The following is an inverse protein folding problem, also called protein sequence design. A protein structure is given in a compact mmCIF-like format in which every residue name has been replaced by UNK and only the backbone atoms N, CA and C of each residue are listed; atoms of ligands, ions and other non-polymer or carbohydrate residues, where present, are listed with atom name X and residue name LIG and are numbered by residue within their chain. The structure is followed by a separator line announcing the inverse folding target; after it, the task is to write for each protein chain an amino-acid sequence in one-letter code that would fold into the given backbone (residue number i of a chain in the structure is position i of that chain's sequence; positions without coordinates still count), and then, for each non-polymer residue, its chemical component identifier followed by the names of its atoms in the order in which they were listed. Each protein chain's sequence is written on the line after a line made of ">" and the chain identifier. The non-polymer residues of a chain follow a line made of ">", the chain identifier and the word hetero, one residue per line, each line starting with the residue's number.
data_IF_684072952208
#
_entry.id   IF_684072952208
#
_cell.length_a   1.000
_cell.length_b   1.000
_cell.length_c   1.000
_cell.angle_alpha   90.00
_cell.angle_beta   90.00
_cell.angle_gamma   90.00
#
_symmetry.space_group_name_H-M   'P 1'
#
loop_
_entity.id
_entity.type
_entity.pdbx_description
1 polymer ?
#
# COMPACT_ATOMS: atom_id res chain seq x y z
N UNK A 1 -9.39 -46.70 -16.55
CA UNK A 1 -8.07 -47.12 -17.46
C UNK A 1 -6.95 -46.74 -16.84
N UNK A 2 -6.18 -48.05 -16.18
CA UNK A 2 -4.67 -47.20 -15.71
C UNK A 2 -3.27 -47.01 -16.62
N UNK A 3 -3.27 -46.09 -17.15
CA UNK A 3 -2.21 -46.08 -18.20
C UNK A 3 -0.76 -45.97 -17.47
N UNK A 4 0.13 -46.79 -17.80
CA UNK A 4 1.06 -47.70 -17.67
C UNK A 4 1.98 -45.75 -17.90
N UNK A 5 2.69 -45.53 -16.85
CA UNK A 5 3.76 -44.15 -17.29
C UNK A 5 5.07 -44.30 -17.80
N UNK A 6 4.80 -44.13 -18.91
CA UNK A 6 6.57 -43.82 -19.81
C UNK A 6 7.30 -42.94 -18.84
N UNK A 7 8.62 -43.37 -19.34
CA UNK A 7 9.77 -42.10 -19.05
C UNK A 7 9.58 -41.08 -19.49
N UNK A 8 9.16 -40.70 -20.29
CA UNK A 8 8.46 -39.45 -20.48
C UNK A 8 7.55 -38.48 -20.02
N UNK A 9 6.90 -39.09 -19.92
CA UNK A 9 5.43 -38.76 -18.93
C UNK A 9 5.55 -38.77 -17.39
N UNK A 10 7.44 -39.88 -16.82
CA UNK A 10 7.29 -39.67 -15.70
C UNK A 10 8.36 -37.93 -15.69
N UNK A 11 8.74 -38.03 -16.53
CA UNK A 11 9.75 -36.88 -16.28
C UNK A 11 9.07 -35.56 -16.54
N UNK A 12 8.20 -35.81 -17.44
CA UNK A 12 7.14 -34.25 -17.35
C UNK A 12 6.73 -34.10 -16.06
N UNK A 13 6.02 -35.26 -15.60
CA UNK A 13 5.75 -35.21 -14.07
C UNK A 13 6.51 -34.83 -13.15
N UNK A 14 7.52 -34.87 -13.21
CA UNK A 14 8.86 -34.77 -12.66
C UNK A 14 8.93 -32.94 -12.43
N UNK A 15 9.14 -32.75 -13.54
CA UNK A 15 8.89 -31.02 -14.34
C UNK A 15 7.77 -30.76 -13.56
N UNK A 16 6.93 -31.00 -13.53
CA UNK A 16 5.55 -30.41 -12.85
C UNK A 16 5.35 -30.29 -11.27
N UNK A 17 5.83 -31.13 -10.66
CA UNK A 17 5.99 -31.45 -9.05
C UNK A 17 7.02 -30.29 -9.48
N UNK A 18 8.47 -29.99 -9.58
CA UNK A 18 9.51 -28.81 -9.25
C UNK A 18 9.26 -27.50 -9.64
N UNK A 19 7.84 -27.58 -10.14
CA UNK A 19 8.04 -26.07 -10.35
C UNK A 19 6.35 -25.63 -9.76
N UNK A 20 5.82 -27.00 -8.81
CA UNK A 20 5.04 -26.79 -7.95
C UNK A 20 5.83 -26.83 -6.41
N UNK A 21 6.95 -27.04 -6.44
CA UNK A 21 7.36 -27.52 -5.17
C UNK A 21 9.43 -26.43 -5.09
N UNK A 22 9.52 -26.10 -5.36
CA UNK A 22 10.99 -26.22 -5.68
C UNK A 22 11.72 -24.82 -5.13
N UNK A 23 10.08 -23.91 -4.29
CA UNK A 23 10.92 -23.18 -3.48
C UNK A 23 11.24 -23.76 -1.68
N UNK A 24 10.46 -25.14 -1.70
CA UNK A 24 10.08 -25.81 -0.37
C UNK A 24 11.85 -26.78 -0.69
N UNK A 25 11.86 -27.38 -1.81
CA UNK A 25 13.20 -27.49 -2.13
C UNK A 25 14.14 -27.13 -2.03
N UNK A 26 14.48 -25.84 -2.39
CA UNK A 26 15.39 -24.79 -2.17
C UNK A 26 15.67 -24.28 -0.67
N UNK A 27 14.59 -24.31 -0.09
CA UNK A 27 14.19 -23.46 1.30
C UNK A 27 14.84 -25.07 2.20
N UNK A 28 14.46 -26.31 1.71
CA UNK A 28 14.98 -27.23 2.90
C UNK A 28 16.47 -27.59 2.38
N UNK A 29 16.83 -27.42 1.74
CA UNK A 29 18.83 -27.51 1.43
C UNK A 29 19.25 -26.20 2.39
N UNK A 30 18.61 -25.29 2.42
CA UNK A 30 19.32 -24.07 3.66
C UNK A 30 18.96 -24.79 5.10
N UNK A 31 18.21 -25.76 5.36
CA UNK A 31 17.50 -26.06 6.65
C UNK A 31 16.39 -25.63 6.96
N UNK A 32 15.27 -25.24 6.35
CA UNK A 32 14.12 -24.65 6.43
C UNK A 32 12.87 -26.07 5.84
N UNK A 33 12.46 -26.50 6.60
CA UNK A 33 11.56 -27.35 6.60
C UNK A 33 12.22 -29.09 5.97
N UNK A 34 11.17 -29.94 5.71
CA UNK A 34 11.55 -31.21 5.57
C UNK A 34 12.15 -31.27 4.01
N UNK A 35 13.11 -32.14 4.08
CA UNK A 35 13.73 -32.71 2.83
C UNK A 35 12.55 -32.80 1.63
N UNK A 36 12.65 -32.52 0.30
CA UNK A 36 11.95 -32.61 -0.73
C UNK A 36 12.50 -33.57 -1.68
N UNK A 37 11.34 -34.55 -2.04
CA UNK A 37 11.50 -35.42 -2.85
C UNK A 37 10.63 -36.12 -3.88
N UNK A 38 10.35 -35.48 -5.55
CA UNK A 38 9.89 -35.52 -6.41
C UNK A 38 9.76 -37.22 -6.98
N UNK A 39 8.60 -37.72 -6.16
CA UNK A 39 8.35 -38.94 -6.68
C UNK A 39 7.05 -39.12 -7.72
N UNK A 40 7.42 -40.01 -8.87
CA UNK A 40 6.12 -40.70 -9.48
C UNK A 40 5.60 -41.75 -9.49
N UNK A 41 4.29 -42.39 -9.54
CA UNK A 41 4.44 -43.64 -9.69
C UNK A 41 4.04 -43.94 -11.24
N UNK A 42 4.54 -45.23 -11.37
CA UNK A 42 4.81 -45.95 -12.79
C UNK A 42 3.76 -46.87 -13.25
N UNK A 43 3.09 -47.32 -12.48
CA UNK A 43 2.16 -48.10 -12.72
C UNK A 43 0.87 -47.65 -12.08
N UNK A 44 0.24 -47.05 -11.71
CA UNK A 44 -0.75 -46.07 -10.96
C UNK A 44 -2.12 -47.22 -11.14
N UNK A 45 -2.41 -48.29 -9.99
CA UNK A 45 -3.22 -49.68 -10.08
C UNK A 45 -3.12 -50.67 -10.26
N UNK A 46 -1.85 -51.15 -11.63
CA UNK A 46 -1.44 -52.47 -11.37
C UNK A 46 -0.53 -52.70 -10.71
N UNK A 47 -0.57 -53.75 -9.74
CA UNK A 47 -0.18 -54.19 -8.69
C UNK A 47 0.02 -56.04 -8.36
N UNK A 48 -1.05 -56.99 -9.47
CA UNK A 48 -0.95 -58.06 -9.42
C UNK A 48 -1.27 -58.28 -10.95
N UNK A 49 -1.10 -59.54 -10.77
CA UNK A 49 -0.86 -60.64 -12.16
C UNK A 49 -2.32 -60.08 -13.36
N UNK A 50 -3.13 -60.67 -12.22
CA UNK A 50 -4.43 -59.58 -12.73
C UNK A 50 -4.50 -58.76 -13.38
N UNK A 51 -4.00 -57.72 -12.89
CA UNK A 51 -4.14 -56.26 -13.65
C UNK A 51 -3.61 -55.91 -15.01
N UNK A 52 -2.17 -57.02 -14.90
CA UNK A 52 -1.39 -57.00 -15.76
C UNK A 52 -2.30 -57.84 -17.20
N UNK A 53 -2.75 -58.77 -16.80
CA UNK A 53 -3.22 -59.73 -17.60
C UNK A 53 -4.65 -58.44 -18.55
N UNK A 54 -5.07 -57.79 -17.70
CA UNK A 54 -6.43 -56.80 -18.47
C UNK A 54 -5.96 -55.68 -19.23
N UNK A 55 -4.28 -55.75 -18.94
CA UNK A 55 -3.73 -54.31 -19.66
C UNK A 55 -3.37 -55.14 -21.19
N UNK A 56 -2.57 -56.51 -21.24
CA UNK A 56 -1.98 -57.21 -22.10
C UNK A 56 -0.94 -57.12 -21.86
N UNK A 57 -0.38 -58.71 -22.13
CA UNK A 57 1.41 -58.84 -21.85
C UNK A 57 2.15 -57.74 -22.91
N UNK A 58 1.74 -58.01 -24.08
CA UNK A 58 2.73 -57.24 -25.02
C UNK A 58 3.05 -55.44 -24.35
N UNK A 59 1.92 -54.98 -23.91
CA UNK A 59 2.06 -53.58 -23.23
C UNK A 59 2.47 -53.33 -22.32
N UNK A 60 2.74 -54.11 -21.13
CA UNK A 60 3.67 -54.44 -20.43
C UNK A 60 4.78 -54.80 -20.22
N UNK A 61 5.40 -55.91 -21.28
CA UNK A 61 6.29 -56.16 -21.43
C UNK A 61 7.53 -54.88 -22.13
N UNK A 62 6.56 -54.02 -23.66
CA UNK A 62 6.99 -52.69 -24.02
C UNK A 62 7.18 -51.40 -22.87
N UNK A 63 6.48 -51.28 -22.23
CA UNK A 63 6.66 -50.44 -21.00
C UNK A 63 7.73 -50.87 -20.16
N UNK A 64 7.82 -52.39 -19.49
CA UNK A 64 9.19 -52.38 -19.06
C UNK A 64 10.15 -52.46 -19.99
N UNK A 65 10.28 -52.78 -21.03
CA UNK A 65 11.93 -52.33 -21.59
C UNK A 65 11.86 -51.07 -22.06
N UNK A 66 10.89 -49.87 -21.89
CA UNK A 66 11.62 -48.94 -22.29
C UNK A 66 12.10 -48.04 -20.98
N UNK A 67 11.80 -48.85 -19.43
CA UNK A 67 11.95 -48.26 -18.33
C UNK A 67 13.20 -48.92 -17.89
N UNK A 68 13.94 -50.33 -18.50
CA UNK A 68 14.89 -50.82 -18.31
C UNK A 68 16.41 -50.41 -19.19
N UNK A 69 15.92 -49.83 -20.11
CA UNK A 69 16.88 -48.89 -21.09
C UNK A 69 16.81 -48.09 -20.54
N UNK A 70 15.80 -47.21 -20.00
CA UNK A 70 16.01 -45.26 -19.35
C UNK A 70 16.69 -45.49 -17.88
N UNK A 71 16.49 -46.30 -17.32
CA UNK A 71 16.95 -46.86 -15.71
C UNK A 71 18.48 -46.56 -15.67
N UNK A 72 19.25 -47.43 -16.85
CA UNK A 72 20.85 -47.71 -16.99
C UNK A 72 21.62 -46.03 -17.21
N UNK A 73 20.57 -45.46 -17.47
CA UNK A 73 21.27 -44.11 -17.87
C UNK A 73 20.18 -42.36 -16.77
N UNK A 74 19.77 -43.08 -15.14
CA UNK A 74 19.73 -42.04 -14.37
C UNK A 74 20.68 -41.02 -13.78
N UNK A 75 20.59 -39.86 -13.81
CA UNK A 75 21.61 -39.17 -13.62
C UNK A 75 21.55 -39.74 -11.85
N UNK A 76 23.04 -39.39 -10.78
CA UNK A 76 22.93 -39.00 -9.15
C UNK A 76 21.68 -38.72 -8.98
N UNK A 77 21.26 -39.02 -8.21
CA UNK A 77 20.11 -38.45 -7.11
C UNK A 77 18.79 -38.85 -7.78
N UNK A 78 18.63 -39.48 -8.91
CA UNK A 78 17.43 -40.47 -9.03
C UNK A 78 17.44 -42.13 -9.29
N UNK A 79 16.64 -42.37 -8.57
CA UNK A 79 16.12 -43.74 -8.12
C UNK A 79 14.37 -44.14 -9.17
N UNK A 80 14.95 -45.22 -9.36
CA UNK A 80 13.70 -46.19 -9.65
C UNK A 80 13.26 -47.29 -8.88
N UNK A 81 12.31 -47.35 -8.35
CA UNK A 81 12.25 -48.26 -7.09
C UNK A 81 11.38 -49.33 -7.66
N UNK A 82 11.76 -50.52 -7.19
CA UNK A 82 11.07 -51.65 -7.81
C UNK A 82 10.13 -52.48 -6.95
N UNK A 83 9.42 -53.15 -7.62
CA UNK A 83 8.74 -53.76 -6.46
C UNK A 83 8.01 -54.88 -7.38
N UNK A 84 8.41 -56.35 -6.42
CA UNK A 84 7.39 -57.74 -7.15
C UNK A 84 6.24 -57.74 -7.54
N UNK A 85 6.15 -58.53 -8.54
CA UNK A 85 4.63 -58.42 -8.82
C UNK A 85 4.84 -59.88 -9.88
N UNK A 86 3.68 -60.96 -9.07
CA UNK A 86 3.45 -62.06 -9.82
C UNK A 86 2.92 -62.60 -11.19
N UNK A 87 3.18 -63.02 -12.14
CA UNK A 87 2.08 -62.72 -13.14
C UNK A 87 2.40 -64.03 -13.92
N UNK A 88 1.42 -64.91 -13.75
CA UNK A 88 1.16 -66.23 -14.29
C UNK A 88 2.10 -67.44 -13.45
N UNK A 89 2.19 -67.25 -12.06
CA UNK A 89 3.18 -67.65 -11.09
C UNK A 89 4.59 -67.80 -10.80
N UNK A 90 5.12 -66.62 -11.95
CA UNK A 90 6.67 -66.01 -11.84
C UNK A 90 6.30 -64.86 -11.06
N UNK A 91 7.28 -64.44 -10.02
CA UNK A 91 7.71 -63.27 -9.39
C UNK A 91 8.59 -62.34 -10.08
N UNK A 92 8.34 -61.04 -10.82
CA UNK A 92 9.29 -60.52 -11.39
C UNK A 92 9.63 -59.22 -10.28
N UNK A 93 10.79 -58.21 -10.49
CA UNK A 93 10.74 -57.06 -10.03
C UNK A 93 10.28 -55.77 -11.06
N UNK A 94 9.57 -55.15 -11.30
CA UNK A 94 9.22 -54.20 -12.16
C UNK A 94 9.05 -52.63 -11.30
N UNK A 95 9.20 -52.24 -11.98
CA UNK A 95 9.23 -50.37 -11.69
C UNK A 95 8.06 -50.02 -11.10
N UNK A 96 8.18 -49.28 -9.96
CA UNK A 96 6.75 -49.24 -9.28
C UNK A 96 6.92 -47.34 -9.29
N UNK A 97 8.17 -46.69 -8.45
CA UNK A 97 8.33 -45.62 -8.50
C UNK A 97 9.23 -44.40 -9.17
N UNK A 98 9.20 -43.86 -9.64
CA UNK A 98 10.62 -42.84 -9.93
C UNK A 98 10.47 -41.65 -8.91
N UNK A 99 11.98 -41.80 -8.17
CA UNK A 99 12.28 -40.99 -7.27
C UNK A 99 13.76 -39.98 -7.41
N UNK A 100 13.28 -38.56 -7.37
CA UNK A 100 13.90 -37.81 -7.38
C UNK A 100 14.51 -36.68 -6.15
N UNK A 101 15.80 -36.72 -6.05
CA UNK A 101 16.17 -35.28 -5.00
C UNK A 101 16.14 -33.88 -6.10
N UNK A 102 16.32 -32.86 -5.79
CA UNK A 102 16.15 -31.35 -6.72
C UNK A 102 17.09 -31.79 -8.17
N UNK A 103 18.29 -32.25 -7.41
CA UNK A 103 19.77 -31.91 -8.27
C UNK A 103 19.49 -33.17 -9.57
N UNK A 104 19.11 -34.20 -8.84
CA UNK A 104 18.69 -35.38 -9.90
C UNK A 104 17.65 -35.15 -10.48
N UNK A 105 16.24 -34.13 -10.16
CA UNK A 105 14.90 -33.95 -11.18
C UNK A 105 15.92 -33.16 -12.01
N UNK A 106 16.64 -31.67 -11.75
CA UNK A 106 16.98 -30.73 -12.72
C UNK A 106 18.08 -31.56 -13.74
N UNK A 107 18.85 -32.30 -13.60
CA UNK A 107 19.78 -32.90 -13.92
C UNK A 107 18.69 -33.84 -15.24
N UNK A 108 18.15 -34.45 -14.81
CA UNK A 108 16.84 -35.78 -15.31
C UNK A 108 16.73 -34.85 -16.34
N UNK A 109 15.41 -33.67 -15.97
CA UNK A 109 15.04 -32.48 -17.26
C UNK A 109 15.61 -32.09 -17.60
N UNK A 110 16.78 -31.50 -17.66
CA UNK A 110 17.45 -30.84 -18.88
C UNK A 110 18.13 -32.28 -19.65
N UNK A 111 18.99 -33.55 -19.18
CA UNK A 111 19.63 -34.75 -20.24
C UNK A 111 18.28 -35.01 -21.11
N UNK A 112 16.84 -34.45 -21.08
CA UNK A 112 15.77 -34.83 -21.60
C UNK A 112 15.11 -33.97 -22.64
N UNK A 113 15.71 -32.82 -22.68
CA UNK A 113 15.56 -31.51 -23.39
C UNK A 113 16.56 -31.48 -24.92
N UNK A 114 16.34 -31.65 -25.77
CA UNK A 114 16.95 -31.56 -26.90
C UNK A 114 16.09 -30.62 -27.74
N UNK A 115 15.47 -30.16 -27.71
CA UNK A 115 14.22 -29.38 -28.49
C UNK A 115 12.98 -28.60 -27.50
N UNK A 116 12.72 -28.37 -26.11
CA UNK A 116 12.01 -27.89 -25.77
C UNK A 116 11.85 -26.32 -24.56
N UNK A 117 11.18 -25.88 -24.33
CA UNK A 117 11.48 -24.54 -23.60
C UNK A 117 12.29 -25.15 -21.96
N UNK A 118 12.96 -23.58 -22.07
CA UNK A 118 13.74 -23.84 -20.40
C UNK A 118 13.19 -23.65 -19.16
N UNK A 119 13.37 -24.64 -18.22
CA UNK A 119 12.85 -24.53 -16.70
C UNK A 119 12.32 -23.33 -16.86
N UNK A 120 10.48 -23.18 -16.11
CA UNK A 120 10.41 -21.58 -15.73
C UNK A 120 10.66 -21.12 -14.58
N UNK A 121 11.74 -21.85 -13.54
CA UNK A 121 12.26 -21.55 -12.94
C UNK A 121 13.73 -21.64 -13.27
N UNK A 122 14.47 -20.70 -12.85
CA UNK A 122 16.29 -21.16 -13.40
C UNK A 122 17.09 -21.16 -11.33
N UNK A 123 16.88 -22.68 -11.27
CA UNK A 123 17.01 -22.92 -9.78
C UNK A 123 18.15 -22.53 -9.01
N UNK A 124 19.54 -22.22 -10.38
CA UNK A 124 20.66 -21.85 -9.86
C UNK A 124 20.39 -19.98 -8.94
N UNK A 125 19.44 -19.44 -9.58
CA UNK A 125 19.03 -18.12 -9.31
C UNK A 125 18.55 -18.17 -8.01
N UNK A 126 17.21 -19.02 -7.99
CA UNK A 126 16.63 -19.42 -6.51
C UNK A 126 17.21 -19.55 -5.48
N UNK A 127 18.30 -20.41 -5.70
CA UNK A 127 19.36 -20.90 -4.83
C UNK A 127 20.13 -19.75 -4.29
N UNK A 128 20.71 -18.78 -5.19
CA UNK A 128 21.21 -17.90 -4.92
C UNK A 128 20.94 -16.72 -4.18
N UNK A 129 19.91 -16.55 -4.57
CA UNK A 129 18.85 -15.49 -3.57
C UNK A 129 18.32 -15.80 -2.46
N UNK A 130 17.94 -17.23 -2.50
CA UNK A 130 17.73 -17.87 -1.09
C UNK A 130 18.95 -17.66 -0.53
N UNK A 131 19.97 -18.38 -0.27
CA UNK A 131 21.40 -17.74 0.42
C UNK A 131 21.36 -16.45 0.60
N UNK A 132 21.42 -15.78 -0.85
CA UNK A 132 21.13 -13.66 -0.23
C UNK A 132 20.69 -13.55 0.40
N UNK A 133 18.84 -13.79 0.76
CA UNK A 133 18.09 -13.59 1.93
C UNK A 133 18.16 -13.84 3.28
N UNK A 134 18.59 -15.43 3.31
CA UNK A 134 19.11 -15.89 4.58
C UNK A 134 20.61 -15.19 5.18
N UNK A 135 21.52 -14.46 4.58
CA UNK A 135 22.47 -13.85 4.77
C UNK A 135 22.06 -13.06 5.28
N UNK A 136 21.45 -11.82 4.48
CA UNK A 136 20.97 -10.31 4.85
C UNK A 136 19.94 -10.42 6.35
N UNK A 137 19.91 -11.66 6.80
CA UNK A 137 19.11 -12.49 8.04
C UNK A 137 17.44 -11.90 7.72
N UNK A 138 16.75 -12.74 6.31
CA UNK A 138 15.67 -12.68 6.06
C UNK A 138 15.21 -14.33 6.50
N UNK A 139 13.79 -13.65 7.63
CA UNK A 139 13.10 -14.69 7.62
C UNK A 139 12.34 -15.32 6.11
N UNK A 140 13.23 -16.97 5.53
CA UNK A 140 13.04 -17.62 4.49
C UNK A 140 12.09 -18.47 4.69
N UNK A 141 10.89 -18.42 4.13
CA UNK A 141 9.92 -19.92 3.96
C UNK A 141 9.96 -19.93 2.38
N UNK A 142 8.89 -20.68 1.89
CA UNK A 142 8.62 -21.07 0.39
C UNK A 142 8.02 -20.51 0.04
N UNK A 143 6.87 -19.39 0.53
CA UNK A 143 5.63 -18.61 0.83
C UNK A 143 6.73 -17.28 0.15
N UNK A 144 7.82 -16.57 0.77
CA UNK A 144 8.67 -15.23 0.92
C UNK A 144 9.89 -15.72 -0.13
N UNK A 145 10.26 -16.91 -0.58
CA UNK A 145 11.05 -17.71 -1.28
C UNK A 145 10.29 -16.95 -3.27
N UNK A 146 9.36 -17.60 -3.25
CA UNK A 146 8.62 -17.30 -4.58
C UNK A 146 7.96 -16.09 -4.43
N UNK A 147 7.62 -15.24 -3.41
CA UNK A 147 7.23 -13.76 -3.64
C UNK A 147 8.22 -12.64 -4.38
N UNK A 148 9.83 -13.44 -3.45
CA UNK A 148 11.37 -12.09 -3.77
C UNK A 148 11.52 -12.98 -5.15
N UNK A 149 11.40 -14.57 -5.64
CA UNK A 149 11.58 -14.43 -6.92
C UNK A 149 10.82 -13.70 -7.70
N UNK A 150 9.81 -13.84 -7.57
CA UNK A 150 8.51 -12.97 -8.81
C UNK A 150 8.82 -11.28 -8.88
N UNK A 151 9.77 -10.83 -8.32
CA UNK A 151 10.26 -8.90 -8.09
C UNK A 151 10.92 -8.77 -9.02
N UNK A 152 10.74 -7.88 -9.57
CA UNK A 152 11.88 -7.50 -10.46
C UNK A 152 13.15 -7.33 -9.70
N UNK A 153 14.77 -7.49 -10.16
CA UNK A 153 15.75 -7.32 -10.10
C UNK A 153 16.20 -6.03 -8.90
N UNK A 154 16.10 -4.96 -9.49
CA UNK A 154 16.14 -3.81 -8.77
C UNK A 154 15.31 -3.98 -7.32
N UNK A 155 13.85 -4.11 -7.32
CA UNK A 155 13.21 -4.43 -6.05
C UNK A 155 13.54 -5.48 -5.19
N UNK A 156 14.50 -6.60 -5.76
CA UNK A 156 15.09 -8.01 -5.03
C UNK A 156 16.00 -6.86 -3.82
N UNK A 157 16.82 -6.25 -4.72
CA UNK A 157 18.12 -5.69 -4.10
C UNK A 157 17.63 -4.82 -3.27
N UNK A 158 16.82 -3.90 -3.42
CA UNK A 158 16.15 -2.94 -1.95
C UNK A 158 15.69 -3.78 -1.30
N UNK A 159 15.11 -5.08 -1.42
CA UNK A 159 14.05 -5.46 -0.36
C UNK A 159 15.53 -6.37 0.54
N UNK A 160 16.89 -7.06 0.10
CA UNK A 160 17.73 -7.59 0.37
C UNK A 160 18.36 -6.17 1.14
N UNK A 161 18.69 -4.55 1.13
CA UNK A 161 18.86 -3.66 1.82
C UNK A 161 18.09 -3.58 2.87
N UNK A 162 17.03 -3.60 2.44
CA UNK A 162 15.65 -2.84 4.11
C UNK A 162 16.10 -4.39 4.96
N UNK A 163 16.15 -5.57 4.41
CA UNK A 163 16.14 -6.67 5.45
C UNK A 163 17.18 -5.97 6.23
N UNK A 164 18.77 -6.12 5.53
CA UNK A 164 20.26 -6.03 6.54
C UNK A 164 20.26 -4.85 6.95
N UNK A 165 19.22 -3.60 6.92
CA UNK A 165 19.41 -2.31 7.70
C UNK A 165 18.79 -2.60 9.03
N UNK A 166 17.06 -3.51 9.04
CA UNK A 166 16.31 -3.39 9.77
C UNK A 166 17.15 -4.48 10.96
N UNK A 167 17.75 -5.75 10.39
CA UNK A 167 18.77 -6.64 11.50
C UNK A 167 19.84 -5.57 12.07
N UNK A 168 20.74 -4.50 11.56
CA UNK A 168 21.07 -3.54 12.54
C UNK A 168 20.36 -2.79 12.91
N UNK A 169 19.34 -2.49 12.38
CA UNK A 169 18.76 -1.51 13.55
C UNK A 169 17.56 -2.09 14.55
N UNK A 170 17.49 -2.34 15.40
CA UNK A 170 16.39 -2.93 16.22
C UNK A 170 15.71 -1.92 16.78
N UNK A 171 15.42 -1.18 16.67
CA UNK A 171 14.27 0.18 16.64
C UNK A 171 14.57 1.25 15.92
N UNK A 172 13.72 0.98 15.14
CA UNK A 172 13.19 2.37 14.23
C UNK A 172 12.56 3.39 14.63
N UNK A 173 12.62 3.84 15.48
CA UNK A 173 11.63 4.75 16.26
C UNK A 173 12.07 5.98 15.78
N UNK A 174 13.50 6.29 15.76
CA UNK A 174 14.09 7.66 15.73
C UNK A 174 14.43 8.18 14.03
N UNK A 175 13.57 7.37 13.49
CA UNK A 175 13.01 7.36 12.21
C UNK A 175 11.63 7.70 11.84
N UNK A 176 11.36 8.35 10.58
CA UNK A 176 10.11 8.61 10.02
C UNK A 176 10.00 7.82 8.59
N UNK A 177 9.17 7.23 8.02
CA UNK A 177 9.14 6.03 7.30
C UNK A 177 9.93 6.73 6.12
N UNK A 178 10.09 8.48 5.69
CA UNK A 178 11.24 8.80 4.76
C UNK A 178 12.13 9.14 5.47
N UNK A 179 12.68 9.23 6.49
CA UNK A 179 14.15 8.77 6.50
C UNK A 179 14.75 7.97 7.03
N UNK A 180 14.30 6.59 6.84
CA UNK A 180 14.73 5.24 6.71
C UNK A 180 15.80 5.10 5.65
N UNK A 181 17.19 5.24 5.92
CA UNK A 181 18.19 5.35 4.74
C UNK A 181 18.89 4.01 4.00
N UNK A 182 17.74 3.18 3.90
CA UNK A 182 17.73 2.36 2.88
C UNK A 182 17.70 2.97 1.36
N UNK A 183 18.63 2.01 0.42
CA UNK A 183 18.91 2.76 -0.95
C UNK A 183 17.64 2.15 -1.76
N UNK A 184 16.91 3.33 -2.88
CA UNK A 184 15.81 2.84 -3.40
C UNK A 184 14.38 2.35 -2.56
N UNK A 185 14.75 2.11 -0.98
CA UNK A 185 13.37 2.51 -0.54
C UNK A 185 12.78 3.53 -0.43
N UNK A 186 11.83 4.09 -1.56
CA UNK A 186 11.21 5.06 -1.31
C UNK A 186 9.34 4.94 -0.90
N UNK A 187 9.00 6.17 0.08
CA UNK A 187 7.55 5.70 0.70
C UNK A 187 6.11 4.61 -0.64
N UNK A 188 6.49 5.09 -1.65
CA UNK A 188 5.36 4.39 -2.33
C UNK A 188 6.05 2.55 -2.89
N UNK A 189 7.29 2.97 -2.83
CA UNK A 189 8.38 1.36 -2.36
C UNK A 189 7.48 0.47 -1.74
N UNK A 190 7.26 1.33 -0.31
CA UNK A 190 6.76 0.72 0.90
C UNK A 190 5.83 0.64 0.80
N UNK A 191 4.74 1.42 0.03
CA UNK A 191 3.29 1.40 -0.06
C UNK A 191 2.91 0.00 -1.14
N UNK A 192 4.07 -0.66 -1.52
CA UNK A 192 3.72 -1.65 -2.85
C UNK A 192 4.02 -2.66 -2.36
N UNK A 193 5.39 -2.75 -0.99
CA UNK A 193 6.15 -4.15 -1.00
C UNK A 193 6.28 -3.91 0.07
N UNK A 194 5.30 -3.42 1.38
CA UNK A 194 5.72 -3.10 2.49
C UNK A 194 5.12 -4.88 3.14
N UNK A 195 4.03 -5.41 2.73
CA UNK A 195 3.82 -6.66 3.23
C UNK A 195 4.60 -7.81 3.27
N UNK A 196 5.27 -8.09 2.18
CA UNK A 196 6.60 -8.45 1.68
C UNK A 196 7.66 -8.31 2.87
N UNK A 197 7.63 -7.53 2.78
CA UNK A 197 8.83 -6.64 3.80
C UNK A 197 8.83 -7.03 5.25
N UNK A 198 7.68 -7.15 5.69
CA UNK A 198 7.53 -7.33 7.24
C UNK A 198 7.39 -8.95 7.01
N UNK A 199 7.13 -9.45 6.04
CA UNK A 199 7.07 -11.34 6.22
C UNK A 199 8.15 -11.99 6.13
N UNK A 200 9.31 -11.43 5.29
CA UNK A 200 10.75 -11.57 4.96
C UNK A 200 11.62 -10.80 6.63
N UNK A 201 11.24 -9.74 6.98
CA UNK A 201 12.13 -8.99 8.01
C UNK A 201 11.61 -9.73 9.35
N UNK A 202 10.52 -10.56 9.56
CA UNK A 202 9.75 -11.00 10.82
C UNK A 202 9.00 -9.66 11.90
N UNK A 203 9.11 -8.57 11.00
CA UNK A 203 8.33 -7.12 11.85
C UNK A 203 8.16 -6.06 10.80
N UNK A 204 7.05 -5.27 11.44
CA UNK A 204 6.67 -4.41 10.06
C UNK A 204 7.26 -2.91 10.70
N UNK A 205 8.27 -2.07 9.64
CA UNK A 205 9.02 -1.21 10.54
C UNK A 205 7.77 0.14 10.48
N UNK A 206 6.74 -0.10 9.43
CA UNK A 206 5.66 1.08 9.31
C UNK A 206 5.17 0.91 10.61
N UNK A 207 4.93 0.32 11.91
CA UNK A 207 4.71 0.44 12.73
C UNK A 207 5.21 1.19 14.20
N UNK A 208 6.79 1.25 13.84
CA UNK A 208 7.72 1.06 14.50
C UNK A 208 8.45 2.77 14.26
N UNK A 209 8.17 3.33 13.37
CA UNK A 209 8.57 4.36 12.84
C UNK A 209 8.26 5.38 13.83
N UNK A 210 8.52 6.61 13.74
CA UNK A 210 8.08 7.57 14.71
C UNK A 210 6.72 8.63 13.88
N UNK A 211 5.34 8.61 13.89
CA UNK A 211 4.82 9.29 12.96
C UNK A 211 5.19 11.01 12.27
N UNK A 212 4.86 11.14 11.28
CA UNK A 212 5.77 12.19 10.91
C UNK A 212 4.48 13.80 11.65
N UNK A 213 5.42 14.71 12.00
CA UNK A 213 4.43 15.53 13.01
C UNK A 213 4.02 16.13 11.47
N UNK A 214 2.96 16.82 12.11
CA UNK A 214 2.33 17.86 11.16
C UNK A 214 2.52 18.93 11.82
N UNK A 215 2.65 20.58 10.96
CA UNK A 215 3.05 21.82 11.27
C UNK A 215 1.93 22.65 10.88
N UNK A 216 1.00 23.31 11.32
CA UNK A 216 0.30 23.83 11.45
C UNK A 216 0.84 25.39 11.24
N UNK A 217 0.69 26.33 10.32
CA UNK A 217 0.54 27.62 10.20
C UNK A 217 -0.05 28.82 10.47
N UNK A 218 0.40 29.62 11.45
CA UNK A 218 -0.60 30.89 11.94
C UNK A 218 -0.47 32.29 11.68
N UNK A 219 -1.13 33.07 11.70
CA UNK A 219 -0.72 34.89 11.93
C UNK A 219 -1.47 35.12 13.16
N UNK A 220 -0.74 36.07 13.88
CA UNK A 220 -1.32 36.63 14.64
C UNK A 220 -1.93 37.58 14.04
N UNK A 221 -3.36 38.64 14.21
CA UNK A 221 -3.81 39.10 13.50
C UNK A 221 -4.65 40.58 13.94
N UNK A 222 -4.80 40.24 15.39
CA UNK A 222 -5.08 41.05 16.63
C UNK A 222 -4.27 42.20 16.43
N UNK A 223 -5.05 43.94 16.44
CA UNK A 223 -4.39 45.18 16.89
C UNK A 223 -3.52 45.14 17.71
N UNK A 224 -3.61 45.24 19.39
CA UNK A 224 -3.10 44.98 20.12
C UNK A 224 -1.63 44.53 19.39
N UNK A 225 -1.72 43.35 19.25
CA UNK A 225 -0.60 42.01 19.06
C UNK A 225 0.23 42.44 18.11
N UNK A 226 -0.30 43.30 16.18
CA UNK A 226 0.13 43.85 15.34
C UNK A 226 0.90 45.00 15.54
N UNK A 227 0.17 45.96 16.38
CA UNK A 227 0.84 47.40 16.88
C UNK A 227 2.39 47.02 17.75
N UNK A 228 2.30 45.76 18.32
CA UNK A 228 3.35 45.80 19.30
C UNK A 228 5.02 45.10 18.74
N UNK A 229 4.74 45.10 16.91
CA UNK A 229 5.76 45.04 16.48
C UNK A 229 7.03 43.68 16.29
N UNK A 230 5.56 42.83 17.33
CA UNK A 230 6.32 40.88 18.05
C UNK A 230 6.61 40.47 16.18
N UNK A 231 6.75 38.97 16.73
CA UNK A 231 6.33 37.99 15.39
C UNK A 231 4.83 38.26 15.17
N UNK A 232 4.45 38.01 14.16
CA UNK A 232 2.73 37.68 13.07
C UNK A 232 2.54 36.75 12.67
N UNK A 233 3.82 35.66 12.16
CA UNK A 233 3.38 34.39 11.48
C UNK A 233 4.50 33.38 12.45
N UNK A 234 3.68 32.61 12.98
CA UNK A 234 4.21 31.41 13.40
C UNK A 234 3.34 30.06 13.07
N UNK A 235 4.34 29.05 13.71
CA UNK A 235 4.03 27.44 13.85
C UNK A 235 3.84 26.74 14.52
N UNK A 236 2.82 26.08 14.94
CA UNK A 236 2.67 25.28 15.87
C UNK A 236 2.94 23.32 15.73
N UNK A 237 3.15 22.91 16.14
CA UNK A 237 3.50 21.76 15.48
C UNK A 237 2.82 20.18 16.63
N UNK A 238 2.15 19.42 15.91
CA UNK A 238 1.65 18.05 16.61
C UNK A 238 2.40 17.71 17.92
N UNK A 239 2.03 17.53 19.14
CA UNK A 239 2.56 17.09 20.23
C UNK A 239 3.34 18.45 21.05
N UNK A 240 3.88 19.16 20.35
CA UNK A 240 4.48 20.69 21.18
C UNK A 240 3.05 21.05 22.03
N UNK A 241 3.77 22.19 22.94
CA UNK A 241 2.96 22.89 23.88
C UNK A 241 1.84 23.74 23.47
N UNK A 242 1.10 24.54 24.04
CA UNK A 242 0.50 25.24 23.21
C UNK A 242 0.36 26.72 23.77
N UNK A 243 1.68 27.31 23.59
CA UNK A 243 2.20 28.79 24.15
C UNK A 243 2.29 29.43 22.63
N UNK A 244 1.08 29.91 22.33
CA UNK A 244 0.55 30.86 21.91
C UNK A 244 0.37 32.77 22.39
N UNK A 245 1.06 33.33 21.26
CA UNK A 245 1.08 35.23 21.75
C UNK A 245 -0.36 35.59 22.53
N UNK A 246 -1.64 35.18 22.24
CA UNK A 246 -2.78 35.56 22.97
C UNK A 246 -3.76 34.53 23.06
N UNK A 247 -4.33 34.38 23.66
CA UNK A 247 -6.04 33.48 23.45
C UNK A 247 -6.71 34.28 23.15
N UNK A 248 -6.97 33.37 21.61
CA UNK A 248 -8.10 34.03 20.46
C UNK A 248 -9.31 34.06 21.16
N UNK A 249 -10.15 35.03 20.55
CA UNK A 249 -11.50 34.66 20.46
C UNK A 249 -12.31 34.26 19.21
N UNK A 250 -11.62 34.40 18.57
CA UNK A 250 -11.98 33.97 16.90
C UNK A 250 -10.54 33.61 16.27
N UNK A 251 -10.70 32.27 16.10
CA UNK A 251 -9.96 31.44 14.82
C UNK A 251 -10.61 31.36 13.54
N UNK A 252 -9.99 32.08 12.12
CA UNK A 252 -10.05 31.77 11.45
C UNK A 252 -9.20 31.00 10.30
N UNK A 253 -9.50 29.54 9.75
CA UNK A 253 -9.13 29.15 9.10
C UNK A 253 -9.37 29.53 7.57
N UNK A 254 -8.61 29.73 6.59
CA UNK A 254 -7.80 29.41 5.45
C UNK A 254 -7.62 28.63 4.83
N UNK A 255 -7.75 28.02 3.58
CA UNK A 255 -7.17 27.40 2.77
C UNK A 255 -5.87 27.55 2.03
N UNK A 256 -5.62 28.97 1.48
CA UNK A 256 -4.59 29.74 0.43
C UNK A 256 -3.93 30.01 1.68
N UNK A 257 -2.65 29.87 1.48
CA UNK A 257 -1.24 30.57 2.21
C UNK A 257 -0.72 32.16 2.38
N UNK A 258 -1.52 32.46 1.16
CA UNK A 258 -1.46 34.17 1.02
C UNK A 258 -2.39 34.98 1.87
N UNK A 259 -3.80 33.90 1.73
CA UNK A 259 -4.64 35.00 2.62
C UNK A 259 -4.34 34.68 4.16
N UNK A 260 -3.75 33.43 5.16
CA UNK A 260 -3.39 33.63 5.73
C UNK A 260 -2.13 34.65 6.29
N UNK A 261 -1.09 34.92 5.35
CA UNK A 261 -0.20 35.65 5.70
C UNK A 261 -0.21 37.34 5.35
N UNK A 262 -1.54 37.18 4.71
CA UNK A 262 -1.96 39.16 4.55
C UNK A 262 -3.00 39.57 4.72
N UNK A 263 -3.54 38.26 5.70
CA UNK A 263 -5.01 38.84 6.34
C UNK A 263 -5.03 40.37 6.74
N UNK A 264 -5.75 40.97 6.62
CA UNK A 264 -6.17 42.34 7.33
C UNK A 264 -6.28 42.29 8.99
N UNK A 265 -5.91 43.25 9.91
CA UNK A 265 -5.98 42.90 11.15
C UNK A 265 -7.44 43.02 11.79
N UNK A 266 -7.81 42.50 12.73
CA UNK A 266 -9.42 42.39 13.60
C UNK A 266 -8.88 41.70 14.93
N UNK A 267 -9.54 42.47 15.79
CA UNK A 267 -9.19 42.46 17.29
C UNK A 267 -9.52 40.87 17.75
N UNK A 268 -8.34 40.40 18.43
CA UNK A 268 -8.47 39.04 19.38
C UNK A 268 -8.80 37.46 18.01
N UNK A 269 -8.30 37.91 16.98
CA UNK A 269 -8.62 36.97 16.06
C UNK A 269 -6.89 36.55 15.57
N UNK A 270 -7.05 34.82 15.42
CA UNK A 270 -5.76 34.04 14.36
C UNK A 270 -6.31 33.34 13.53
N UNK A 271 -5.55 33.50 12.44
CA UNK A 271 -5.56 33.48 11.25
C UNK A 271 -4.88 31.71 10.84
N UNK A 272 -5.44 30.68 10.44
CA UNK A 272 -4.81 29.29 10.80
C UNK A 272 -4.85 28.79 9.08
N UNK A 273 -3.74 28.18 8.33
CA UNK A 273 -3.56 27.38 7.26
C UNK A 273 -4.55 26.07 7.55
N UNK A 274 -5.80 26.04 6.82
CA UNK A 274 -6.64 24.54 6.93
C UNK A 274 -5.96 23.60 5.78
N UNK A 275 -4.61 23.15 5.53
CA UNK A 275 -4.06 22.28 4.59
C UNK A 275 -5.15 21.06 4.23
N UNK A 276 -5.73 21.15 3.96
CA UNK A 276 -6.89 20.17 3.30
C UNK A 276 -7.90 19.32 4.36
N UNK A 277 -8.37 18.11 4.27
CA UNK A 277 -9.09 17.05 4.78
C UNK A 277 -8.79 16.81 6.11
N UNK A 278 -6.82 16.14 6.04
CA UNK A 278 -6.21 15.89 7.45
C UNK A 278 -5.62 17.14 8.07
N UNK A 279 -5.77 18.22 7.59
CA UNK A 279 -5.46 19.42 8.51
C UNK A 279 -7.07 20.16 9.53
N UNK A 280 -8.03 19.73 8.72
CA UNK A 280 -9.31 20.19 9.22
C UNK A 280 -9.56 19.13 10.53
N UNK A 281 -9.41 17.77 10.59
CA UNK A 281 -9.31 16.66 11.75
C UNK A 281 -8.09 17.15 13.01
N UNK A 282 -7.12 17.35 12.03
CA UNK A 282 -6.33 17.68 13.51
C UNK A 282 -6.45 19.13 14.05
N UNK A 283 -6.64 20.21 13.38
CA UNK A 283 -7.27 21.53 13.75
C UNK A 283 -8.40 21.04 14.94
N UNK A 284 -9.25 20.39 14.57
CA UNK A 284 -10.63 19.98 15.49
C UNK A 284 -10.18 19.59 16.94
N UNK A 285 -8.96 19.47 16.88
CA UNK A 285 -8.23 18.50 18.29
C UNK A 285 -7.19 19.52 19.21
N UNK A 286 -6.70 20.71 18.60
CA UNK A 286 -5.98 21.69 18.94
C UNK A 286 -6.70 22.72 20.33
N UNK A 287 -6.53 22.70 21.23
CA UNK A 287 -7.05 22.94 22.83
C UNK A 287 -7.69 24.88 22.53
N UNK A 288 -7.02 25.27 21.94
CA UNK A 288 -6.98 27.21 21.76
C UNK A 288 -7.93 27.45 20.63
N UNK A 289 -8.06 26.03 19.87
CA UNK A 289 -8.84 26.79 18.57
C UNK A 289 -10.27 26.19 19.36
N UNK A 290 -10.11 24.82 19.75
CA UNK A 290 -11.65 24.66 20.78
C UNK A 290 -12.04 25.80 21.98
N UNK A 291 -11.04 26.67 22.37
CA UNK A 291 -11.30 27.51 23.31
C UNK A 291 -11.56 28.97 23.03
N UNK A 292 -11.57 29.41 21.81
CA UNK A 292 -12.25 30.05 20.97
C UNK A 292 -13.85 30.63 21.03
N UNK A 293 -14.30 31.52 21.12
CA UNK A 293 -15.59 31.71 21.07
C UNK A 293 -16.40 31.38 19.54
N UNK A 294 -15.49 31.83 18.41
CA UNK A 294 -15.63 31.45 17.18
C UNK A 294 -14.86 31.38 16.22
N UNK A 295 -15.22 29.90 15.50
CA UNK A 295 -14.44 29.36 14.64
C UNK A 295 -14.88 29.30 13.37
N UNK A 296 -14.24 29.95 12.06
CA UNK A 296 -15.12 30.51 10.85
C UNK A 296 -14.07 29.96 9.84
N UNK A 297 -14.42 29.72 8.92
CA UNK A 297 -13.90 28.89 7.76
C UNK A 297 -14.09 29.61 6.73
N UNK A 298 -13.56 29.70 5.61
CA UNK A 298 -12.68 30.45 4.38
C UNK A 298 -11.82 29.51 3.33
N UNK A 299 -13.00 28.90 2.48
CA UNK A 299 -11.89 28.58 1.36
C UNK A 299 -12.25 28.56 0.22
N UNK A 300 -11.96 27.75 -0.90
CA UNK A 300 -12.02 28.03 -2.41
C UNK A 300 -13.81 27.76 -2.50
N UNK A 301 -14.36 28.67 -3.65
CA UNK A 301 -15.86 27.47 -3.74
C UNK A 301 -15.59 27.08 -5.29
N UNK A 302 -15.51 25.74 -4.35
CA UNK A 302 -15.36 24.46 -5.40
C UNK A 302 -15.18 23.37 -5.01
N UNK A 303 -15.30 22.17 -5.30
CA UNK A 303 -15.85 21.23 -4.69
C UNK A 303 -15.35 20.32 -3.65
N UNK A 304 -13.94 20.38 -3.59
CA UNK A 304 -12.88 19.94 -2.80
C UNK A 304 -12.88 21.33 -1.19
N UNK A 305 -13.05 22.70 -1.64
CA UNK A 305 -13.32 23.65 -0.23
C UNK A 305 -14.75 23.14 0.72
N UNK A 306 -16.20 22.97 0.15
CA UNK A 306 -17.24 22.41 0.45
C UNK A 306 -16.88 21.31 1.30
N UNK A 307 -16.23 20.40 0.71
CA UNK A 307 -16.20 18.80 1.07
C UNK A 307 -14.82 19.27 2.30
N UNK A 308 -14.01 19.85 2.42
CA UNK A 308 -12.86 20.63 3.68
C UNK A 308 -13.92 20.77 4.81
N UNK A 309 -14.97 22.04 4.53
CA UNK A 309 -15.80 22.77 5.29
C UNK A 309 -16.80 21.54 5.60
N UNK A 310 -17.36 20.79 5.20
CA UNK A 310 -18.43 19.71 5.64
C UNK A 310 -17.51 18.51 6.40
N UNK A 311 -16.15 18.12 6.34
CA UNK A 311 -15.23 17.45 7.25
C UNK A 311 -14.86 18.06 8.46
N UNK A 312 -15.11 19.54 8.25
CA UNK A 312 -14.13 20.37 9.47
C UNK A 312 -15.58 20.67 10.70
N UNK A 313 -16.70 20.78 9.69
CA UNK A 313 -17.58 20.76 11.07
C UNK A 313 -17.75 19.32 11.26
N UNK A 314 -17.86 18.34 10.68
CA UNK A 314 -18.41 16.84 11.14
C UNK A 314 -17.30 16.56 12.67
N UNK A 315 -15.90 17.11 12.17
CA UNK A 315 -14.90 17.07 13.14
C UNK A 315 -14.97 17.68 14.74
N UNK A 316 -15.79 19.24 14.25
CA UNK A 316 -15.80 19.64 15.57
C UNK A 316 -16.96 19.95 16.52
N UNK A 317 -18.21 19.39 15.57
CA UNK A 317 -19.57 18.91 15.76
C UNK A 317 -18.94 17.69 17.35
N UNK A 318 -18.17 16.89 17.20
CA UNK A 318 -18.34 16.18 18.29
C UNK A 318 -17.07 16.91 19.61
N UNK A 319 -17.26 16.24 20.64
CA UNK A 319 -16.44 16.90 22.21
C UNK A 319 -15.09 16.40 21.82
N UNK A 320 -14.12 16.87 21.74
CA UNK A 320 -12.48 16.39 21.78
C UNK A 320 -12.07 15.48 22.77
N UNK A 321 -11.16 14.94 22.13
CA UNK A 321 -10.67 13.41 23.71
C UNK A 321 -10.21 13.87 24.87
N UNK A 322 -10.01 15.29 24.53
CA UNK A 322 -9.60 16.31 25.95
C UNK A 322 -10.51 16.84 26.77
N UNK A 323 -12.08 16.64 26.58
CA UNK A 323 -13.35 16.47 26.80
C UNK A 323 -13.31 17.69 26.66
N UNK A 324 -12.57 18.84 25.69
CA UNK A 324 -13.28 20.11 24.88
C UNK A 324 -15.02 19.93 24.27
N UNK A 325 -15.88 20.97 24.56
CA UNK A 325 -17.05 20.90 23.88
C UNK A 325 -16.93 20.45 22.22
N UNK A 326 -18.31 20.14 22.20
CA UNK A 326 -18.52 20.28 20.68
C UNK A 326 -18.94 21.95 20.35
N UNK A 327 -18.15 22.62 18.98
CA UNK A 327 -17.93 23.41 18.51
C UNK A 327 -18.58 23.78 17.14
N UNK A 328 -19.45 24.87 17.03
CA UNK A 328 -19.88 24.99 15.47
C UNK A 328 -19.23 25.61 14.72
N UNK A 329 -19.13 25.63 13.45
CA UNK A 329 -18.22 26.03 12.35
C UNK A 329 -19.12 27.34 11.40
N UNK A 330 -18.93 28.43 11.56
CA UNK A 330 -19.23 29.53 10.59
C UNK A 330 -18.49 29.64 9.09
N UNK A 331 -19.16 29.49 8.02
CA UNK A 331 -18.04 29.96 7.19
C UNK A 331 -18.14 31.28 6.53
N UNK A 332 -17.41 32.01 5.74
CA UNK A 332 -17.49 33.22 5.36
C UNK A 332 -17.49 33.02 3.53
N UNK A 333 -17.78 33.81 2.55
CA UNK A 333 -17.78 34.11 1.45
C UNK A 333 -17.73 32.71 0.54
N UNK A 334 -18.58 31.72 0.82
CA UNK A 334 -19.30 30.53 0.76
C UNK A 334 -20.64 30.15 0.29
N UNK A 335 -21.26 31.27 0.07
CA UNK A 335 -23.20 30.83 -0.23
C UNK A 335 -23.32 31.50 -1.12
N UNK A 336 -24.61 31.00 -2.14
CA UNK A 336 -25.04 31.09 -3.11
C UNK A 336 -24.60 32.91 -3.64
N UNK A 337 -25.11 33.76 -2.37
CA UNK A 337 -24.65 35.55 -2.95
C UNK A 337 -23.60 35.51 -2.93
N UNK A 338 -22.32 35.01 -2.76
CA UNK A 338 -21.21 35.46 -2.64
C UNK A 338 -20.50 34.54 -4.09
N UNK A 339 -20.66 33.20 -4.36
CA UNK A 339 -20.68 32.51 -5.38
C UNK A 339 -20.96 33.51 -6.90
N UNK A 340 -22.29 34.43 -6.82
CA UNK A 340 -23.09 34.81 -7.76
C UNK A 340 -22.41 36.40 -7.70
N UNK A 341 -21.73 36.83 -6.76
CA UNK A 341 -20.92 38.32 -6.65
C UNK A 341 -19.74 38.06 -7.23
N UNK A 342 -18.84 37.18 -6.99
CA UNK A 342 -17.84 36.92 -7.47
C UNK A 342 -18.01 35.79 -8.74
N UNK A 343 -18.75 35.84 -9.75
CA UNK A 343 -18.74 34.62 -10.69
C UNK A 343 -18.10 35.40 -11.78
N UNK A 344 -17.23 36.76 -11.58
CA UNK A 344 -16.04 36.96 -12.80
C UNK A 344 -15.00 36.42 -12.69
N UNK A 345 -15.25 36.13 -11.50
CA UNK A 345 -13.60 34.94 -11.08
C UNK A 345 -13.65 33.79 -11.09
N UNK A 346 -14.47 33.06 -11.99
CA UNK A 346 -15.21 31.52 -12.12
C UNK A 346 -13.93 31.05 -13.18
N UNK A 347 -13.66 29.96 -13.31
CA UNK A 347 -12.72 29.01 -14.13
C UNK A 347 -13.35 27.64 -13.70
N UNK A 348 -13.14 27.01 -15.36
CA UNK A 348 -13.66 25.42 -15.50
C UNK A 348 -12.37 24.44 -15.48
N UNK A 349 -10.97 24.84 -15.39
CA UNK A 349 -9.87 24.22 -16.00
C UNK A 349 -8.78 24.21 -14.61
N UNK A 350 -8.02 23.03 -14.26
CA UNK A 350 -7.06 23.07 -13.33
C UNK A 350 -5.74 23.94 -13.83
N UNK A 351 -4.62 23.96 -12.83
CA UNK A 351 -3.57 24.59 -13.10
C UNK A 351 -2.67 23.90 -14.28
N UNK A 352 -3.23 22.80 -14.58
CA UNK A 352 -2.40 21.28 -15.63
C UNK A 352 -3.39 21.79 -16.90
N UNK A 353 -4.67 22.79 -16.78
CA UNK A 353 -5.51 23.28 -18.16
C UNK A 353 -6.78 22.35 -18.28
N UNK A 354 -6.36 21.39 -17.46
CA UNK A 354 -7.76 20.17 -17.82
C UNK A 354 -9.25 20.58 -17.24
N UNK A 355 -9.91 20.36 -17.49
CA UNK A 355 -11.33 20.55 -17.20
C UNK A 355 -11.39 19.91 -15.51
N UNK A 356 -11.86 20.79 -14.72
CA UNK A 356 -12.31 20.52 -13.31
C UNK A 356 -13.47 19.69 -13.79
N UNK A 357 -13.79 18.52 -12.92
CA UNK A 357 -14.63 17.36 -12.90
C UNK A 357 -15.88 17.57 -12.04
N UNK A 358 -16.65 17.31 -12.41
CA UNK A 358 -18.44 17.37 -11.16
C UNK A 358 -17.98 16.37 -9.94
N UNK A 359 -18.90 16.50 -9.27
CA UNK A 359 -18.66 16.11 -8.02
C UNK A 359 -20.02 15.33 -7.44
N UNK A 360 -19.86 13.96 -7.23
CA UNK A 360 -21.02 13.73 -6.52
C UNK A 360 -21.57 13.66 -5.09
N UNK A 361 -20.32 14.24 -4.30
CA UNK A 361 -19.87 13.65 -3.02
C UNK A 361 -21.13 14.14 -2.25
N UNK A 362 -21.72 13.72 -1.44
CA UNK A 362 -23.25 14.18 -0.45
C UNK A 362 -22.38 14.71 0.88
N UNK A 363 -22.64 16.21 0.85
CA UNK A 363 -22.11 16.73 1.93
C UNK A 363 -23.16 17.28 3.23
N UNK A 364 -23.40 16.16 4.14
CA UNK A 364 -24.59 16.43 4.93
C UNK A 364 -24.58 17.66 6.20
N UNK A 365 -23.70 18.18 6.44
CA UNK A 365 -23.29 19.38 7.16
C UNK A 365 -23.23 21.19 6.33
N UNK A 366 -23.11 20.71 5.10
CA UNK A 366 -23.61 22.16 4.72
C UNK A 366 -24.86 22.99 4.76
N UNK A 367 -24.93 24.40 5.03
CA UNK A 367 -26.00 24.68 5.67
C UNK A 367 -26.44 25.24 4.00
N UNK A 368 -28.07 25.43 4.25
CA UNK A 368 -28.90 25.89 2.35
C UNK A 368 -28.30 26.53 1.65
N UNK A 369 -27.86 27.38 2.34
CA UNK A 369 -27.11 28.79 1.37
C UNK A 369 -25.81 27.85 0.39
N UNK A 370 -24.86 27.63 1.32
CA UNK A 370 -23.61 26.80 0.89
C UNK A 370 -24.03 25.37 -0.18
N UNK A 371 -25.07 24.48 0.47
CA UNK A 371 -25.67 23.23 -0.62
C UNK A 371 -26.07 24.13 -1.34
N UNK A 372 -26.70 25.07 -1.88
CA UNK A 372 -27.01 25.74 -3.59
C UNK A 372 -26.10 25.90 -4.44
N UNK A 373 -24.67 26.70 -3.65
CA UNK A 373 -23.70 27.04 -4.16
C UNK A 373 -23.01 25.98 -4.43
N UNK A 374 -22.64 24.58 -3.69
CA UNK A 374 -22.20 23.51 -3.88
C UNK A 374 -22.98 22.85 -5.52
N UNK A 375 -24.03 22.81 -5.04
CA UNK A 375 -24.82 22.23 -6.50
C UNK A 375 -24.39 22.46 -7.76
N UNK A 376 -24.48 24.02 -7.50
CA UNK A 376 -24.39 25.11 -9.23
C UNK A 376 -22.63 24.63 -9.37
N UNK A 377 -21.56 24.18 -8.37
CA UNK A 377 -20.46 24.23 -9.37
C UNK A 377 -19.98 22.82 -9.45
N UNK A 378 -20.52 21.66 -8.42
CA UNK A 378 -20.42 20.40 -8.52
C UNK A 378 -21.42 19.35 -9.45
N UNK A 379 -22.51 20.14 -10.19
CA UNK A 379 -23.40 19.46 -11.32
C UNK A 379 -22.27 18.83 -12.06
N UNK A 380 -22.97 17.48 -12.62
CA UNK A 380 -22.55 16.88 -13.30
C UNK A 380 -22.98 17.85 -15.35
N UNK A 381 -24.29 18.49 -15.09
CA UNK A 381 -24.60 19.57 -16.03
C UNK A 381 -23.89 20.50 -16.60
N UNK A 382 -24.41 21.67 -17.21
CA UNK A 382 -23.25 22.60 -17.54
C UNK A 382 -23.76 23.66 -16.51
N UNK A 383 -22.26 24.19 -16.31
CA UNK A 383 -21.93 25.50 -14.92
C UNK A 383 -21.38 26.62 -15.89
N UNK A 384 -21.58 27.88 -15.66
CA UNK A 384 -20.27 28.87 -16.03
C UNK A 384 -19.11 28.74 -15.63
N UNK A 385 -19.07 28.16 -14.41
CA UNK A 385 -17.53 28.06 -14.06
C UNK A 385 -17.70 26.90 -12.90
N UNK A 386 -17.19 26.32 -12.09
CA UNK A 386 -16.93 25.43 -11.02
C UNK A 386 -16.05 25.74 -9.82
N UNK A 387 -15.25 26.90 -10.88
CA UNK A 387 -14.45 27.27 -9.32
C UNK A 387 -14.05 28.64 -8.92
N UNK A 388 -14.26 29.33 -7.69
CA UNK A 388 -13.32 30.57 -7.59
C UNK A 388 -12.70 30.58 -6.41
N UNK A 389 -11.17 30.86 -6.83
CA UNK A 389 -10.22 30.52 -5.81
C UNK A 389 -10.29 31.80 -4.85
N UNK A 390 -9.78 31.15 -3.35
CA UNK A 390 -10.34 32.00 -2.39
C UNK A 390 -9.50 33.60 -2.24
N UNK A 391 -7.86 32.89 -3.36
CA UNK A 391 -7.36 34.33 -3.51
C UNK A 391 -7.78 35.77 -4.19
N UNK A 392 -8.92 35.12 -5.37
CA UNK A 392 -9.45 36.15 -6.27
C UNK A 392 -10.64 36.89 -5.38
N UNK A 393 -10.46 36.59 -4.01
CA UNK A 393 -11.54 37.50 -3.58
C UNK A 393 -11.38 38.19 -2.66
N UNK A 394 -11.10 39.98 -2.55
CA UNK A 394 -10.87 40.89 -1.98
C UNK A 394 -10.59 39.89 -0.09
N UNK A 395 -8.89 40.43 0.63
CA UNK A 395 -9.18 40.03 2.22
C UNK A 395 -9.83 41.30 2.54
N UNK A 396 -10.32 42.34 2.35
CA UNK A 396 -10.45 43.46 2.75
C UNK A 396 -12.45 42.77 3.06
N UNK A 397 -12.71 42.58 2.58
CA UNK A 397 -14.32 41.95 2.30
C UNK A 397 -14.49 40.58 3.18
N UNK A 398 -13.42 39.70 2.97
CA UNK A 398 -13.23 38.38 3.93
C UNK A 398 -13.19 39.47 5.56
N UNK A 399 -12.13 40.39 6.16
CA UNK A 399 -12.00 40.93 7.34
C UNK A 399 -13.46 41.83 7.61
N UNK A 400 -14.29 41.96 6.18
CA UNK A 400 -15.49 42.84 6.63
C UNK A 400 -16.41 41.83 7.31
N UNK A 401 -16.76 40.72 6.20
CA UNK A 401 -18.20 39.43 6.69
C UNK A 401 -17.15 38.87 8.35
N UNK A 402 -16.06 38.87 8.05
CA UNK A 402 -15.84 37.79 9.64
C UNK A 402 -16.13 39.24 11.01
N UNK A 403 -15.98 40.48 10.54
CA UNK A 403 -16.70 41.46 11.32
C UNK A 403 -18.20 41.43 11.69
N UNK A 404 -18.31 41.11 10.99
CA UNK A 404 -20.04 40.91 10.49
C UNK A 404 -20.82 39.72 11.66
N UNK A 405 -19.49 38.50 11.57
CA UNK A 405 -20.19 37.53 12.45
C UNK A 405 -19.62 37.62 14.15
N UNK A 406 -18.87 38.51 14.16
CA UNK A 406 -18.88 38.94 15.88
C UNK A 406 -19.32 40.11 16.33
N UNK A 407 -19.97 40.74 14.97
CA UNK A 407 -21.29 41.85 15.45
C UNK A 407 -22.94 41.28 15.49
N UNK A 408 -23.07 39.95 15.29
CA UNK A 408 -24.08 39.62 15.20
C UNK A 408 -25.25 39.80 14.32
N UNK A 409 -24.13 40.35 13.02
CA UNK A 409 -25.19 40.90 11.83
C UNK A 409 -24.59 39.83 10.82
N UNK A 410 -25.77 38.87 10.97
CA UNK A 410 -25.73 37.77 9.72
C UNK A 410 -27.07 38.00 9.14
#
# INVERSE_FOLDING_TARGET
>A
MSALVTPQEAVAAVRGKVEQRWAEAVCAELGVGDRVEFSVRLRPGVRTGKAVERLGHTTWHGWHMQWRDFSSRLPAGVEVVRTAVTIRGVAGDFPAVLNADLDGAATLIADTHDDAEPATVELGQARALASTLRSAGATLTPATLRAVHGLPANDVDVLINAVAWLRRHPDAGNWTLRQLPVPGMHTKWLDTHGALLRDVAGRDVRDEVRPRLTVIHLTYVDLCHAASGRRRHDAWTTGDVHDIAYQPRVILVVENRDSRLWFPPVSDTIVVEGGGKAAAALLANVPWIRSADHVVYWGDIDADGYAILDHFRAALAVPAPDGAPAKHVTSILMEATDLHHYSQHGVNHDKAGRPIKPSPELLPHLTEAETIAYNTIATAGPTPFRRIEQEAIPLTHAATRLLGILEGRY
#
